data_IF_855878121167
#
_entry.id   IF_855878121167
#
_cell.length_a   1.000
_cell.length_b   1.000
_cell.length_c   1.000
_cell.angle_alpha   90.00
_cell.angle_beta   90.00
_cell.angle_gamma   90.00
#
_symmetry.space_group_name_H-M   'P 1'
#
loop_
_entity.id
_entity.type
_entity.pdbx_description
1 polymer ?
#
# COMPACT_ATOMS: atom_id res chain seq x y z
N UNK A 1 22.10 68.35 26.56
CA UNK A 1 21.07 69.69 26.68
C UNK A 1 20.89 69.87 25.23
N UNK A 2 19.52 69.73 24.41
CA UNK A 2 19.08 70.16 22.99
C UNK A 2 19.17 68.81 21.78
N UNK A 3 18.01 68.01 21.42
CA UNK A 3 17.09 68.00 21.39
C UNK A 3 17.02 68.59 19.86
N UNK A 4 16.65 67.71 18.91
CA UNK A 4 15.57 67.82 17.85
C UNK A 4 15.54 67.54 16.66
N UNK A 5 14.61 66.48 16.11
CA UNK A 5 14.04 65.81 14.92
C UNK A 5 14.07 67.22 14.05
N UNK A 6 13.57 67.18 12.51
CA UNK A 6 12.37 67.02 11.83
C UNK A 6 12.42 65.85 10.61
N UNK A 7 10.90 65.43 10.43
CA UNK A 7 10.39 64.80 9.88
C UNK A 7 10.10 64.97 7.74
N UNK A 8 10.28 64.15 7.04
CA UNK A 8 9.13 64.14 6.14
C UNK A 8 9.17 64.69 4.62
N UNK A 9 8.55 64.53 3.62
CA UNK A 9 8.01 63.32 2.64
C UNK A 9 8.16 63.78 1.19
N UNK A 10 8.26 62.27 0.33
CA UNK A 10 7.03 62.32 -0.92
C UNK A 10 8.18 62.57 -2.15
N UNK A 11 7.89 61.30 -2.47
CA UNK A 11 8.00 61.33 -4.16
C UNK A 11 7.72 61.80 -5.39
N UNK A 12 8.68 60.89 -6.38
CA UNK A 12 8.88 61.58 -8.05
C UNK A 12 9.36 60.26 -8.49
N UNK A 13 8.44 59.42 -9.07
CA UNK A 13 8.93 58.17 -10.05
C UNK A 13 9.64 59.07 -11.36
N UNK A 14 10.60 58.80 -12.13
CA UNK A 14 10.27 58.22 -13.54
C UNK A 14 11.37 57.33 -14.08
N UNK A 15 11.92 56.71 -15.09
CA UNK A 15 12.52 56.37 -16.00
C UNK A 15 14.02 56.74 -16.35
N UNK A 16 14.41 55.04 -16.29
CA UNK A 16 15.17 55.02 -17.67
C UNK A 16 15.26 53.31 -18.56
N UNK A 17 15.23 53.52 -19.61
CA UNK A 17 14.98 52.30 -20.61
C UNK A 17 15.96 51.30 -20.99
N UNK A 18 15.97 50.52 -21.14
CA UNK A 18 16.88 49.62 -21.45
C UNK A 18 18.29 49.83 -22.47
N UNK A 19 19.32 49.20 -22.38
CA UNK A 19 19.53 48.17 -23.74
C UNK A 19 21.57 47.50 -23.20
N UNK A 20 21.10 46.24 -22.93
CA UNK A 20 21.73 45.19 -23.59
C UNK A 20 23.27 44.83 -23.37
N UNK A 21 23.79 44.20 -22.67
CA UNK A 21 25.07 43.06 -22.85
C UNK A 21 24.74 41.33 -22.29
N UNK A 22 24.54 40.84 -23.56
CA UNK A 22 24.15 39.71 -23.96
C UNK A 22 25.68 38.61 -23.21
N UNK A 23 25.01 37.91 -21.94
CA UNK A 23 25.91 36.51 -21.07
C UNK A 23 25.12 35.80 -21.21
N UNK A 24 24.59 34.85 -22.06
CA UNK A 24 24.05 33.99 -21.80
C UNK A 24 24.50 32.72 -20.46
N UNK A 25 25.19 33.08 -19.66
CA UNK A 25 25.16 31.64 -18.64
C UNK A 25 24.12 30.63 -18.92
N UNK A 26 23.89 29.86 -19.48
CA UNK A 26 23.36 28.87 -19.37
C UNK A 26 23.80 28.01 -18.29
N UNK A 27 23.34 28.43 -17.01
CA UNK A 27 22.60 27.61 -15.94
C UNK A 27 21.66 26.16 -16.32
N UNK A 28 22.69 25.20 -16.44
CA UNK A 28 22.25 24.11 -16.87
C UNK A 28 21.59 24.01 -15.46
N UNK A 29 20.16 23.59 -15.51
CA UNK A 29 19.24 22.89 -14.48
C UNK A 29 20.00 21.75 -14.18
N UNK A 30 20.78 21.20 -13.02
CA UNK A 30 20.95 20.57 -12.66
C UNK A 30 19.70 19.39 -12.18
N UNK A 31 19.10 18.74 -12.90
CA UNK A 31 18.33 17.78 -12.94
C UNK A 31 18.33 16.97 -11.23
N UNK A 32 17.22 17.57 -10.30
CA UNK A 32 17.62 16.80 -8.51
C UNK A 32 18.25 15.07 -9.06
N UNK A 33 19.41 15.48 -8.11
CA UNK A 33 19.18 13.99 -8.38
C UNK A 33 17.97 12.64 -7.60
N UNK A 34 17.93 12.17 -8.38
CA UNK A 34 16.90 11.30 -8.14
C UNK A 34 17.14 11.12 -6.71
N UNK A 35 16.12 11.15 -5.78
CA UNK A 35 16.34 10.97 -3.98
C UNK A 35 16.60 9.71 -4.15
N UNK A 36 17.95 9.07 -3.42
CA UNK A 36 17.92 7.43 -3.34
C UNK A 36 16.67 7.17 -2.40
N UNK A 37 16.02 5.95 -2.40
CA UNK A 37 14.73 5.07 -1.87
C UNK A 37 15.88 4.88 -0.75
N UNK A 38 14.59 5.13 0.26
CA UNK A 38 15.12 5.03 1.60
C UNK A 38 14.78 3.86 2.32
N UNK A 39 15.55 2.37 3.01
CA UNK A 39 15.23 1.43 3.04
C UNK A 39 15.76 1.30 4.46
N UNK A 40 14.83 0.11 5.09
CA UNK A 40 13.93 -0.26 4.95
C UNK A 40 13.07 0.64 4.97
N UNK A 41 11.96 0.97 3.53
CA UNK A 41 11.04 1.59 3.07
C UNK A 41 9.91 1.19 2.51
N UNK A 42 9.66 0.06 2.85
CA UNK A 42 8.13 -0.18 1.92
C UNK A 42 6.96 -0.24 3.05
N UNK A 43 6.29 -0.97 3.48
CA UNK A 43 5.73 -1.12 4.91
C UNK A 43 5.84 -0.56 6.07
N UNK A 44 7.38 -1.15 6.40
CA UNK A 44 7.84 -1.15 7.52
C UNK A 44 9.53 -0.35 7.47
N UNK A 45 9.23 1.19 8.18
CA UNK A 45 11.02 1.82 8.42
C UNK A 45 11.39 0.41 9.90
N UNK A 46 13.16 0.81 9.68
CA UNK A 46 13.82 0.55 10.98
C UNK A 46 13.20 1.20 12.44
N UNK A 47 12.30 2.35 12.51
CA UNK A 47 11.77 2.74 13.51
C UNK A 47 10.48 2.50 13.67
N UNK A 48 10.20 1.37 12.75
CA UNK A 48 8.45 0.69 13.10
C UNK A 48 9.35 -0.94 13.79
N UNK A 49 10.18 -1.07 13.42
CA UNK A 49 10.77 -2.46 13.72
C UNK A 49 10.93 -2.18 15.63
N UNK A 50 11.70 -1.23 15.49
CA UNK A 50 12.49 -0.97 17.05
C UNK A 50 11.55 -0.63 17.99
N UNK A 51 10.47 0.08 17.37
CA UNK A 51 8.74 -0.36 18.33
C UNK A 51 8.22 -1.35 18.37
N UNK A 52 7.99 -2.38 17.12
CA UNK A 52 7.89 -3.24 17.63
C UNK A 52 8.53 -4.04 18.70
N UNK A 53 9.68 -4.37 18.65
CA UNK A 53 10.52 -4.72 19.55
C UNK A 53 10.76 -4.63 21.01
N UNK A 54 10.45 -3.15 21.08
CA UNK A 54 10.32 -2.27 22.63
C UNK A 54 9.31 -2.65 22.81
N UNK A 55 7.84 -2.49 22.61
CA UNK A 55 6.71 -3.20 22.98
C UNK A 55 6.38 -4.38 23.27
N UNK A 56 6.95 -5.16 22.50
CA UNK A 56 6.53 -6.49 22.81
C UNK A 56 8.01 -7.20 23.69
N UNK A 57 9.05 -6.57 24.20
CA UNK A 57 9.83 -7.04 25.45
C UNK A 57 9.41 -6.01 26.49
N UNK A 58 8.59 -5.20 26.21
CA UNK A 58 7.42 -4.53 27.27
C UNK A 58 6.50 -5.22 27.74
N UNK A 59 5.90 -6.08 27.01
CA UNK A 59 4.57 -6.62 27.31
C UNK A 59 3.62 -5.99 27.17
N UNK A 60 3.61 -4.85 26.25
CA UNK A 60 2.82 -3.49 26.21
C UNK A 60 1.70 -3.96 25.04
N UNK A 61 0.65 -3.64 25.73
CA UNK A 61 -0.60 -3.62 25.21
C UNK A 61 -0.93 -2.51 23.93
N UNK A 62 -1.70 -2.84 22.97
CA UNK A 62 -1.80 -4.05 21.98
C UNK A 62 -1.11 -5.00 21.42
N UNK A 63 0.68 -4.20 21.06
CA UNK A 63 1.73 -5.04 20.64
C UNK A 63 1.78 -6.14 21.14
N UNK A 64 1.69 -6.56 22.19
CA UNK A 64 2.03 -8.14 22.75
C UNK A 64 0.64 -8.98 22.54
N UNK A 65 -0.25 -8.72 22.48
CA UNK A 65 -1.38 -9.80 21.51
C UNK A 65 -1.03 -9.99 20.21
N UNK A 66 -0.53 -8.47 19.60
CA UNK A 66 -0.26 -8.88 18.12
C UNK A 66 0.61 -9.91 17.87
N UNK A 67 1.85 -9.89 18.61
CA UNK A 67 3.01 -10.37 18.75
C UNK A 67 2.12 -11.91 19.15
N UNK A 68 1.50 -12.72 20.29
CA UNK A 68 1.24 -13.32 20.36
C UNK A 68 0.38 -14.37 19.50
N UNK A 69 -0.57 -13.53 18.36
CA UNK A 69 -1.03 -14.05 16.92
C UNK A 69 0.00 -14.43 16.27
N UNK A 70 0.90 -13.46 15.83
CA UNK A 70 2.17 -13.91 14.91
C UNK A 70 2.55 -15.28 15.36
N UNK A 71 3.23 -15.24 16.56
CA UNK A 71 3.62 -16.95 17.14
C UNK A 71 3.13 -17.55 17.13
N UNK A 72 1.66 -17.89 17.20
CA UNK A 72 0.86 -18.81 17.44
C UNK A 72 0.20 -19.74 15.70
N UNK A 73 0.63 -18.20 14.73
CA UNK A 73 0.51 -18.91 13.27
C UNK A 73 1.30 -19.68 12.22
N UNK A 74 0.91 -20.84 11.93
CA UNK A 74 1.70 -22.06 11.20
C UNK A 74 2.57 -21.41 10.43
N UNK A 75 2.33 -20.43 9.76
CA UNK A 75 2.85 -19.86 8.52
C UNK A 75 4.28 -19.17 9.12
N UNK A 76 4.23 -18.77 10.28
CA UNK A 76 5.71 -17.97 11.50
C UNK A 76 6.55 -18.68 12.08
N UNK A 77 6.25 -20.33 11.88
CA UNK A 77 7.43 -20.92 12.13
C UNK A 77 8.56 -21.52 11.09
N UNK A 78 9.63 -21.69 11.81
CA UNK A 78 10.64 -21.26 10.99
C UNK A 78 11.42 -22.67 10.58
N UNK A 79 10.63 -23.63 10.33
CA UNK A 79 10.00 -25.44 10.01
C UNK A 79 9.82 -25.19 9.33
N UNK A 80 8.96 -24.21 8.63
CA UNK A 80 8.52 -23.90 6.83
C UNK A 80 9.05 -24.58 5.89
N UNK A 81 8.83 -25.12 5.13
CA UNK A 81 9.40 -25.79 3.91
C UNK A 81 8.94 -25.23 2.81
N UNK A 82 9.72 -24.66 1.79
CA UNK A 82 9.25 -23.35 0.51
C UNK A 82 8.83 -24.77 -0.32
N UNK A 83 7.75 -24.26 -1.17
CA UNK A 83 7.30 -25.09 -2.50
C UNK A 83 7.70 -24.28 -3.40
N UNK A 84 8.74 -23.68 -4.01
CA UNK A 84 9.15 -23.06 -5.62
C UNK A 84 8.52 -23.11 -6.67
N UNK A 85 7.66 -22.84 -7.41
CA UNK A 85 7.35 -23.18 -8.67
C UNK A 85 7.87 -22.63 -9.29
N UNK A 86 8.40 -23.00 -10.76
CA UNK A 86 8.68 -22.18 -12.29
C UNK A 86 7.93 -21.39 -13.07
N UNK A 87 6.00 -22.05 -12.61
CA UNK A 87 5.41 -21.46 -13.25
C UNK A 87 4.12 -21.55 -12.40
N UNK A 88 3.83 -20.08 -12.22
CA UNK A 88 2.82 -19.50 -11.49
C UNK A 88 1.37 -19.19 -12.27
N UNK A 89 -0.01 -20.20 -11.80
CA UNK A 89 -1.32 -20.07 -13.04
C UNK A 89 -2.28 -19.56 -12.22
N UNK A 90 -2.61 -18.71 -12.06
CA UNK A 90 -3.81 -17.95 -11.70
C UNK A 90 -5.15 -17.38 -12.40
N UNK A 91 -5.98 -18.28 -12.21
CA UNK A 91 -7.54 -18.81 -13.38
C UNK A 91 -7.07 -19.47 -14.48
N UNK A 92 -7.97 -20.03 -15.06
CA UNK A 92 -8.61 -21.18 -15.88
C UNK A 92 -7.66 -22.24 -15.03
N UNK A 93 -6.97 -23.69 -16.12
CA UNK A 93 -7.32 -25.07 -15.70
C UNK A 93 -5.62 -25.10 -15.25
N UNK A 94 -5.73 -25.58 -14.23
CA UNK A 94 -4.08 -26.10 -13.41
C UNK A 94 -3.81 -24.81 -12.67
N UNK A 95 -4.61 -24.01 -11.95
CA UNK A 95 -4.40 -23.19 -10.98
C UNK A 95 -3.47 -23.19 -9.58
N UNK A 96 -2.53 -22.58 -9.39
CA UNK A 96 -1.61 -22.98 -8.56
C UNK A 96 -1.02 -21.85 -7.30
N UNK A 97 -1.59 -21.28 -7.85
CA UNK A 97 -1.16 -19.73 -7.08
C UNK A 97 -0.82 -19.74 -5.64
N UNK A 98 -2.20 -20.45 -4.94
CA UNK A 98 -2.01 -20.72 -3.36
C UNK A 98 -0.77 -21.47 -3.00
N UNK A 99 0.10 -21.84 -3.87
CA UNK A 99 1.21 -21.97 -3.65
C UNK A 99 2.39 -20.78 -3.39
N UNK A 100 1.85 -20.26 -3.68
CA UNK A 100 3.13 -18.49 -3.91
C UNK A 100 2.91 -17.74 -2.73
N UNK A 101 1.30 -17.67 -2.68
CA UNK A 101 0.73 -16.70 -1.23
C UNK A 101 1.19 -17.15 0.20
N UNK A 102 1.25 -18.60 0.52
CA UNK A 102 1.59 -19.21 1.53
C UNK A 102 2.91 -19.42 1.99
N UNK A 103 3.49 -19.24 0.39
CA UNK A 103 5.20 -19.19 1.05
C UNK A 103 5.75 -17.75 1.20
N UNK A 104 4.93 -16.70 0.53
CA UNK A 104 5.07 -15.38 0.90
C UNK A 104 5.08 -15.44 2.45
N UNK A 105 3.83 -15.43 2.46
CA UNK A 105 3.31 -14.87 4.09
C UNK A 105 3.96 -15.73 5.31
N UNK A 106 4.42 -16.93 4.73
CA UNK A 106 5.30 -17.66 5.73
C UNK A 106 6.69 -16.86 5.80
N UNK A 107 7.19 -16.32 4.25
CA UNK A 107 8.33 -15.48 4.69
C UNK A 107 8.13 -14.15 5.32
N UNK A 108 7.18 -13.74 5.17
CA UNK A 108 6.63 -12.17 6.05
C UNK A 108 6.42 -12.41 7.91
N UNK A 109 6.01 -13.19 7.52
CA UNK A 109 6.01 -13.92 9.18
C UNK A 109 7.39 -14.13 10.14
N UNK A 110 8.00 -14.86 9.15
CA UNK A 110 9.36 -15.40 9.88
C UNK A 110 10.21 -14.28 9.70
N UNK A 111 10.03 -13.46 8.75
CA UNK A 111 10.69 -12.13 8.67
C UNK A 111 10.33 -11.04 9.56
N UNK A 112 8.92 -10.90 10.50
CA UNK A 112 8.48 -10.21 11.65
C UNK A 112 9.30 -11.04 12.73
N UNK A 113 9.11 -12.21 12.66
CA UNK A 113 9.51 -12.91 14.00
C UNK A 113 11.16 -12.60 14.14
N UNK A 114 12.01 -12.51 12.96
CA UNK A 114 13.53 -12.38 13.09
C UNK A 114 13.69 -10.56 13.28
N UNK A 115 12.87 -9.48 13.03
CA UNK A 115 13.13 -8.42 13.42
C UNK A 115 12.83 -8.09 14.81
N UNK A 116 11.93 -8.68 15.37
CA UNK A 116 11.32 -8.60 16.86
C UNK A 116 12.03 -9.04 17.66
N UNK A 117 12.08 -10.42 17.45
CA UNK A 117 13.03 -11.53 18.30
C UNK A 117 14.53 -11.33 18.61
N UNK A 118 14.73 -11.29 17.49
CA UNK A 118 16.68 -11.26 16.86
C UNK A 118 16.77 -12.72 16.79
N UNK A 119 15.93 -13.96 16.81
CA UNK A 119 16.13 -14.98 16.35
C UNK A 119 16.71 -15.50 15.24
N UNK A 120 18.00 -15.87 14.94
CA UNK A 120 18.63 -16.55 13.48
C UNK A 120 17.25 -17.51 12.47
N UNK A 121 17.17 -18.18 13.37
CA UNK A 121 16.45 -19.37 12.85
C UNK A 121 15.18 -19.30 12.01
N UNK A 122 14.63 -18.04 12.33
CA UNK A 122 13.33 -17.07 11.42
C UNK A 122 13.90 -16.68 9.96
N UNK A 123 15.14 -15.89 10.27
CA UNK A 123 15.77 -14.78 9.47
C UNK A 123 16.25 -15.83 8.23
N UNK A 124 16.70 -17.19 8.85
CA UNK A 124 17.29 -17.95 8.11
C UNK A 124 16.39 -18.30 7.02
N UNK A 125 14.70 -18.91 7.92
CA UNK A 125 13.83 -18.99 6.89
C UNK A 125 13.50 -18.20 5.91
N UNK A 126 12.84 -16.96 6.46
CA UNK A 126 12.64 -16.09 5.23
C UNK A 126 13.87 -15.83 4.46
N UNK A 127 14.75 -15.76 4.53
CA UNK A 127 15.93 -15.92 3.49
C UNK A 127 15.86 -16.65 2.44
N UNK A 128 15.95 -18.19 2.94
CA UNK A 128 15.65 -19.54 2.41
C UNK A 128 14.53 -19.56 1.04
N UNK A 129 13.42 -18.99 1.57
CA UNK A 129 12.22 -18.89 0.84
C UNK A 129 11.98 -17.81 -0.09
N UNK A 130 12.51 -17.03 0.07
CA UNK A 130 13.02 -15.68 -0.86
C UNK A 130 13.93 -16.17 -1.83
N UNK A 131 15.05 -17.10 -1.23
CA UNK A 131 16.46 -17.57 -2.40
C UNK A 131 15.21 -18.68 -3.24
N UNK A 132 14.99 -19.55 -2.64
CA UNK A 132 14.40 -20.48 -3.33
C UNK A 132 13.26 -19.97 -4.34
N UNK A 133 12.21 -19.28 -4.29
CA UNK A 133 12.09 -18.72 -5.67
C UNK A 133 12.61 -17.94 -6.65
N UNK A 134 13.70 -17.11 -6.04
CA UNK A 134 14.34 -15.97 -7.02
C UNK A 134 14.91 -17.34 -7.61
N UNK A 135 15.44 -18.34 -7.23
CA UNK A 135 16.43 -19.22 -8.28
C UNK A 135 15.33 -20.15 -9.10
N UNK A 136 13.89 -19.76 -8.87
CA UNK A 136 13.40 -21.10 -9.82
C UNK A 136 11.88 -20.65 -10.39
N UNK A 137 11.39 -19.44 -9.96
CA UNK A 137 10.48 -18.76 -10.74
C UNK A 137 10.52 -18.05 -11.64
N UNK A 138 9.81 -18.23 -12.99
CA UNK A 138 9.99 -17.64 -14.34
C UNK A 138 8.56 -17.21 -14.52
N UNK A 139 7.77 -17.69 -14.57
CA UNK A 139 6.80 -17.08 -15.40
C UNK A 139 5.65 -16.85 -14.21
N UNK A 140 4.70 -15.74 -14.40
CA UNK A 140 3.12 -15.54 -13.67
C UNK A 140 2.17 -15.43 -15.35
N UNK A 141 1.29 -16.55 -15.11
CA UNK A 141 0.06 -16.63 -16.29
C UNK A 141 -0.72 -17.50 -15.64
N UNK A 142 -2.35 -17.19 -16.74
CA UNK A 142 -3.37 -17.86 -16.29
C UNK A 142 -4.17 -17.26 -17.20
N UNK A 143 -5.48 -16.54 -17.01
CA UNK A 143 -6.47 -15.72 -17.33
C UNK A 143 -6.32 -14.34 -16.97
N UNK A 144 -7.23 -13.23 -17.66
CA UNK A 144 -7.29 -11.98 -16.29
C UNK A 144 -6.53 -11.97 -15.07
N UNK A 145 -6.70 -13.18 -14.10
CA UNK A 145 -6.23 -12.78 -12.76
C UNK A 145 -4.71 -12.99 -12.47
N UNK A 146 -4.15 -13.47 -13.62
CA UNK A 146 -2.73 -13.27 -13.32
C UNK A 146 -2.16 -11.86 -13.41
N UNK A 147 -3.00 -10.90 -13.78
CA UNK A 147 -2.58 -9.22 -13.42
C UNK A 147 -2.72 -9.36 -11.37
N UNK A 148 -3.74 -10.45 -10.65
CA UNK A 148 -4.23 -10.15 -9.53
C UNK A 148 -3.16 -10.74 -8.91
N UNK A 149 -2.13 -12.28 -9.23
CA UNK A 149 -1.14 -12.56 -9.11
C UNK A 149 -0.60 -11.72 -9.07
N UNK A 150 0.03 -11.03 -10.11
CA UNK A 150 1.52 -10.07 -10.14
C UNK A 150 1.17 -8.50 -9.63
N UNK A 151 0.41 -8.78 -8.98
CA UNK A 151 -0.03 -7.27 -8.58
C UNK A 151 0.12 -7.72 -7.09
N UNK A 152 -0.96 -8.71 -6.06
CA UNK A 152 -0.76 -8.98 -5.03
C UNK A 152 0.34 -9.49 -4.74
N UNK A 153 0.78 -10.33 -5.24
CA UNK A 153 1.66 -11.24 -4.23
C UNK A 153 3.16 -10.27 -4.97
N UNK A 154 3.19 -9.61 -6.04
CA UNK A 154 4.37 -8.92 -6.59
C UNK A 154 4.71 -8.04 -5.23
N UNK A 155 3.66 -7.01 -4.90
CA UNK A 155 4.17 -5.97 -3.70
C UNK A 155 4.52 -6.63 -2.44
N UNK A 156 3.46 -8.01 -1.79
CA UNK A 156 3.80 -8.21 -0.98
C UNK A 156 5.10 -9.06 -0.66
N UNK A 157 5.47 -9.76 -1.75
CA UNK A 157 6.96 -10.23 -1.96
C UNK A 157 8.39 -9.54 -1.85
N UNK A 158 7.62 -8.44 -2.52
CA UNK A 158 8.83 -6.97 -2.61
C UNK A 158 8.95 -6.57 -1.15
N UNK A 159 7.97 -5.92 -0.35
CA UNK A 159 7.76 -6.06 0.85
C UNK A 159 9.07 -6.83 1.78
N UNK A 160 9.19 -8.58 2.08
CA UNK A 160 9.42 -8.87 2.40
C UNK A 160 11.00 -8.91 2.06
N UNK A 161 11.24 -8.44 1.06
CA UNK A 161 12.72 -8.69 0.40
C UNK A 161 13.36 -7.43 0.88
N UNK A 162 12.36 -6.60 1.28
CA UNK A 162 12.97 -5.37 1.49
C UNK A 162 13.39 -5.56 2.79
N UNK A 163 12.59 -5.90 3.87
CA UNK A 163 12.96 -6.36 5.65
C UNK A 163 14.45 -7.11 5.42
N UNK A 164 14.62 -8.04 4.72
CA UNK A 164 15.31 -8.58 4.56
C UNK A 164 16.79 -8.99 4.34
N UNK A 165 16.28 -7.18 3.21
CA UNK A 165 17.58 -6.32 2.56
C UNK A 165 18.95 -6.86 3.86
N UNK A 166 19.75 -6.51 3.41
CA UNK A 166 21.41 -7.22 3.72
C UNK A 166 21.86 -8.10 4.69
N UNK A 167 20.58 -8.71 5.09
CA UNK A 167 20.65 -9.84 6.09
C UNK A 167 21.67 -11.27 5.05
N UNK A 168 22.28 -12.15 5.56
CA UNK A 168 23.46 -12.73 5.54
C UNK A 168 23.12 -14.01 4.51
N UNK A 169 23.80 -13.99 3.29
CA UNK A 169 22.97 -15.08 2.30
C UNK A 169 21.64 -14.73 1.78
N UNK A 170 21.80 -13.84 1.61
CA UNK A 170 20.01 -13.04 0.75
C UNK A 170 20.73 -12.79 -0.49
N UNK A 171 20.08 -13.17 -1.00
CA UNK A 171 20.34 -12.85 -2.83
C UNK A 171 20.07 -12.01 -3.20
N UNK A 172 20.06 -11.00 -3.11
CA UNK A 172 18.97 -9.55 -3.14
C UNK A 172 19.08 -9.69 -5.11
N UNK A 173 20.09 -9.32 -5.59
CA UNK A 173 20.53 -9.14 -6.79
C UNK A 173 19.55 -10.19 -8.20
N UNK A 174 19.24 -11.63 -7.47
CA UNK A 174 18.95 -12.31 -8.01
C UNK A 174 17.32 -12.21 -8.05
N UNK A 175 17.11 -11.67 -6.76
CA UNK A 175 15.49 -11.18 -6.29
C UNK A 175 15.19 -10.24 -7.03
N UNK A 176 15.80 -8.99 -6.97
CA UNK A 176 15.37 -7.70 -7.82
C UNK A 176 15.53 -8.06 -9.29
N UNK A 177 15.88 -8.97 -9.75
CA UNK A 177 15.98 -9.27 -11.04
C UNK A 177 14.87 -10.52 -11.44
N UNK A 178 14.21 -11.19 -10.51
CA UNK A 178 12.65 -12.37 -10.48
C UNK A 178 11.35 -11.04 -10.59
N UNK A 179 11.84 -9.69 -9.74
CA UNK A 179 10.60 -8.89 -9.46
C UNK A 179 10.69 -8.35 -10.81
N UNK A 180 12.03 -7.91 -11.83
CA UNK A 180 11.76 -6.78 -12.41
C UNK A 180 11.35 -7.81 -13.89
N UNK A 181 11.41 -9.02 -13.91
CA UNK A 181 11.31 -10.02 -15.32
C UNK A 181 10.03 -10.14 -15.19
N UNK A 182 9.66 -10.56 -14.20
CA UNK A 182 8.23 -11.99 -14.04
C UNK A 182 7.40 -11.02 -13.41
N UNK A 183 7.45 -10.39 -12.28
CA UNK A 183 6.04 -9.30 -11.98
C UNK A 183 6.12 -8.24 -12.48
N UNK A 184 6.86 -7.13 -12.67
CA UNK A 184 6.93 -5.85 -13.35
C UNK A 184 6.05 -5.72 -14.78
N UNK A 185 6.88 -6.95 -15.50
CA UNK A 185 5.84 -6.76 -17.09
C UNK A 185 4.36 -6.70 -17.18
N UNK A 186 4.28 -7.52 -16.33
CA UNK A 186 2.30 -7.62 -15.88
C UNK A 186 1.38 -6.38 -15.39
N UNK A 187 2.41 -5.97 -14.47
CA UNK A 187 1.73 -4.82 -13.63
C UNK A 187 1.48 -3.70 -14.81
N UNK A 188 2.78 -3.44 -15.01
CA UNK A 188 2.72 -2.22 -16.50
C UNK A 188 1.87 -2.44 -17.30
N UNK A 189 2.18 -3.54 -17.83
CA UNK A 189 0.49 -4.04 -19.55
C UNK A 189 -0.62 -3.87 -18.78
N UNK A 190 -1.03 -3.99 -17.68
CA UNK A 190 -1.72 -3.71 -16.91
C UNK A 190 -2.90 -2.74 -16.81
N UNK A 191 -1.14 -1.50 -16.38
CA UNK A 191 -2.19 -0.24 -15.94
C UNK A 191 -1.87 0.32 -17.27
N UNK A 192 -1.60 -0.12 -18.61
CA UNK A 192 -1.66 0.43 -19.99
C UNK A 192 -2.46 0.05 -20.93
N UNK A 193 -2.60 -1.38 -21.14
CA UNK A 193 -3.51 -1.81 -22.31
C UNK A 193 -4.99 -2.54 -20.69
N UNK A 194 -4.90 -2.59 -19.84
CA UNK A 194 -6.01 -2.86 -19.01
C UNK A 194 -6.41 -4.40 -19.57
N UNK A 195 -5.90 -5.53 -20.17
CA UNK A 195 -6.02 -6.66 -20.91
C UNK A 195 -6.91 -6.14 -21.27
N UNK A 196 -6.63 -5.45 -22.89
CA UNK A 196 -7.26 -5.04 -24.06
C UNK A 196 -9.01 -4.58 -23.43
N UNK A 197 -9.44 -4.75 -22.57
CA UNK A 197 -10.89 -4.33 -21.83
C UNK A 197 -10.74 -2.48 -21.81
N UNK A 198 -11.90 -2.22 -22.01
CA UNK A 198 -12.33 -0.15 -21.41
C UNK A 198 -11.75 -0.49 -20.01
N UNK A 199 -11.37 1.06 -19.54
CA UNK A 199 -10.72 1.16 -18.94
C UNK A 199 -11.31 1.17 -17.47
N UNK A 200 -12.23 1.04 -17.37
CA UNK A 200 -13.27 0.90 -16.59
C UNK A 200 -13.62 -0.45 -16.08
N UNK A 201 -13.65 -1.59 -17.01
CA UNK A 201 -13.77 -2.58 -17.05
C UNK A 201 -13.19 -3.35 -15.25
N UNK A 202 -12.38 -3.20 -15.13
CA UNK A 202 -11.50 -3.97 -13.99
C UNK A 202 -11.99 -3.24 -12.95
N UNK A 203 -12.08 -3.59 -11.40
CA UNK A 203 -12.58 -2.94 -10.36
C UNK A 203 -10.89 -2.44 -9.57
N UNK A 204 -11.26 -1.22 -8.73
CA UNK A 204 -10.22 -0.68 -8.37
C UNK A 204 -9.21 -1.79 -7.84
N UNK A 205 -9.37 -2.77 -7.01
CA UNK A 205 -8.51 -3.29 -6.71
C UNK A 205 -7.41 -4.22 -7.54
N UNK A 206 -7.88 -4.37 -9.10
CA UNK A 206 -6.87 -4.43 -9.94
C UNK A 206 -5.95 -3.94 -9.98
N UNK A 207 -6.30 -1.96 -10.32
CA UNK A 207 -5.28 -1.52 -10.58
C UNK A 207 -4.35 -1.06 -9.24
N UNK A 208 -5.08 -1.07 -8.01
CA UNK A 208 -4.37 -0.41 -7.28
C UNK A 208 -3.18 -1.67 -6.54
N UNK A 209 -3.31 -3.12 -6.81
CA UNK A 209 -2.38 -4.00 -6.40
C UNK A 209 -1.12 -3.87 -7.09
N UNK A 210 -1.95 -3.69 -8.68
CA UNK A 210 -0.56 -3.72 -9.99
C UNK A 210 0.15 -2.25 -9.70
N UNK A 211 -0.43 -1.23 -9.17
CA UNK A 211 0.22 0.06 -9.00
C UNK A 211 0.98 -0.11 -7.46
N UNK A 212 0.37 -0.96 -6.51
CA UNK A 212 1.59 -1.16 -5.32
C UNK A 212 2.62 -1.70 -5.51
N UNK A 213 2.68 -3.36 -6.54
CA UNK A 213 3.47 -3.83 -6.99
C UNK A 213 4.55 -3.29 -7.95
N UNK A 214 4.45 -2.38 -8.32
CA UNK A 214 5.07 -1.37 -9.34
C UNK A 214 6.23 -0.11 -8.43
N UNK A 215 5.58 0.16 -7.15
CA UNK A 215 5.41 1.37 -5.87
C UNK A 215 6.96 0.12 -5.32
N UNK A 216 6.66 -1.35 -5.01
CA UNK A 216 7.16 -2.01 -4.20
C UNK A 216 8.67 -2.07 -4.99
N UNK A 217 8.39 -2.85 -5.81
CA UNK A 217 9.37 -3.05 -6.80
C UNK A 217 10.54 -1.67 -7.36
N UNK A 218 10.07 -0.74 -7.51
CA UNK A 218 10.48 0.83 -7.81
C UNK A 218 11.69 0.95 -6.09
N UNK A 219 11.16 0.74 -4.90
CA UNK A 219 11.68 1.24 -4.34
C UNK A 219 12.75 -0.25 -3.71
N UNK A 220 12.40 -1.02 -4.24
CA UNK A 220 13.03 -2.53 -3.96
C UNK A 220 14.46 -2.62 -5.03
N UNK A 221 14.37 -2.28 -5.99
CA UNK A 221 15.10 -1.96 -7.08
C UNK A 221 15.84 -0.25 -7.42
N UNK A 222 15.66 0.38 -6.55
CA UNK A 222 16.12 1.99 -6.38
C UNK A 222 16.27 2.12 -7.93
N UNK A 223 14.30 2.13 -8.21
CA UNK A 223 14.13 2.86 -9.61
C UNK A 223 13.48 3.67 -9.11
N UNK A 224 13.45 4.83 -9.65
CA UNK A 224 13.23 6.44 -9.01
C UNK A 224 11.62 5.95 -9.97
N UNK A 225 12.39 6.40 -11.46
CA UNK A 225 11.09 6.06 -12.67
C UNK A 225 9.66 5.31 -12.55
N UNK A 226 10.12 4.05 -11.69
CA UNK A 226 8.96 3.30 -11.22
C UNK A 226 8.10 3.41 -10.00
N UNK A 227 8.73 4.24 -9.03
CA UNK A 227 8.15 5.02 -8.14
C UNK A 227 6.81 6.04 -8.71
N UNK A 228 7.89 7.07 -9.54
CA UNK A 228 7.13 8.08 -9.62
C UNK A 228 6.23 7.90 -10.95
N UNK A 229 6.11 6.60 -11.59
CA UNK A 229 5.02 6.12 -12.31
C UNK A 229 3.97 5.64 -11.27
N UNK A 230 4.14 4.76 -10.73
CA UNK A 230 2.86 4.61 -9.14
C UNK A 230 2.24 5.70 -9.05
N UNK A 231 3.13 6.83 -8.38
CA UNK A 231 2.64 8.22 -8.01
C UNK A 231 1.89 8.70 -8.62
N UNK A 232 2.39 9.42 -10.23
CA UNK A 232 1.47 9.34 -11.54
C UNK A 232 0.40 9.14 -11.71
N UNK A 233 -0.13 7.81 -11.65
CA UNK A 233 -1.04 6.64 -11.52
C UNK A 233 -2.15 6.70 -10.71
N UNK A 234 -1.69 7.28 -9.56
CA UNK A 234 -2.48 7.52 -8.30
C UNK A 234 -2.72 8.41 -8.28
N UNK A 235 -2.60 9.55 -8.89
CA UNK A 235 -2.70 11.05 -8.89
C UNK A 235 -4.19 10.81 -10.58
N UNK A 236 -3.49 10.51 -11.39
CA UNK A 236 -3.78 10.98 -12.98
C UNK A 236 -3.91 9.76 -13.46
N UNK A 237 -4.05 8.46 -13.01
CA UNK A 237 -4.07 7.49 -13.96
C UNK A 237 -5.63 6.86 -14.69
N UNK A 238 -5.92 6.96 -15.20
CA UNK A 238 -7.34 6.61 -16.31
C UNK A 238 -7.92 5.68 -15.97
N UNK A 239 -7.42 4.65 -15.04
CA UNK A 239 -8.40 3.24 -14.30
C UNK A 239 -8.51 3.65 -13.24
N UNK A 240 -9.31 2.74 -12.49
CA UNK A 240 -9.88 2.67 -11.48
C UNK A 240 -9.27 2.82 -9.62
N UNK A 241 -8.10 2.51 -10.27
CA UNK A 241 -6.88 2.91 -8.96
C UNK A 241 -6.39 4.09 -8.71
N UNK A 242 -6.79 4.79 -9.86
CA UNK A 242 -6.30 6.47 -8.78
C UNK A 242 -7.26 7.09 -8.29
N UNK A 243 -7.16 7.41 -7.57
CA UNK A 243 -7.38 8.15 -5.99
C UNK A 243 -9.18 8.99 -6.67
N UNK A 244 -9.22 9.73 -8.08
CA UNK A 244 -10.38 10.35 -7.98
C UNK A 244 -11.20 9.44 -8.75
N UNK A 245 -10.72 7.80 -9.26
CA UNK A 245 -11.75 6.73 -9.85
C UNK A 245 -12.04 5.85 -8.60
N UNK A 246 -11.03 5.77 -7.52
CA UNK A 246 -11.60 4.68 -6.31
C UNK A 246 -11.89 5.34 -5.53
N UNK A 247 -12.57 6.45 -5.48
CA UNK A 247 -13.50 7.22 -4.66
C UNK A 247 -14.37 8.05 -5.29
N UNK A 248 -15.42 7.79 -6.16
CA UNK A 248 -15.75 9.01 -6.96
C UNK A 248 -16.61 10.12 -6.81
N UNK A 249 -17.38 9.69 -5.68
CA UNK A 249 -18.12 10.71 -5.01
C UNK A 249 -17.61 11.33 -3.56
N UNK A 250 -17.99 12.95 -3.50
CA UNK A 250 -17.62 13.04 -1.82
C UNK A 250 -19.12 13.16 -1.62
N UNK A 251 -19.37 12.70 0.28
CA UNK A 251 -20.62 13.48 0.52
C UNK A 251 -20.40 14.11 1.50
N UNK A 252 -21.41 14.80 2.39
CA UNK A 252 -21.54 15.42 3.84
C UNK A 252 -21.14 14.91 4.38
N UNK A 253 -20.40 15.56 5.97
CA UNK A 253 -19.91 14.50 6.91
C UNK A 253 -18.91 14.06 6.85
N UNK A 254 -17.73 14.75 6.02
CA UNK A 254 -16.60 13.70 6.01
C UNK A 254 -16.49 12.66 5.30
N UNK A 255 -17.48 12.12 4.62
CA UNK A 255 -17.45 10.69 3.71
C UNK A 255 -17.47 10.92 2.19
N UNK A 256 -17.02 9.40 1.95
CA UNK A 256 -16.89 9.21 0.26
C UNK A 256 -16.51 8.16 -0.29
N UNK A 257 -17.68 8.15 -1.18
CA UNK A 257 -17.78 6.11 -1.38
C UNK A 257 -16.89 5.82 -2.19
N UNK A 258 -16.75 4.60 -1.40
CA UNK A 258 -15.68 3.60 -2.33
C UNK A 258 -16.61 3.26 -3.67
N UNK A 259 -15.31 3.14 -4.69
CA UNK A 259 -15.91 2.22 -5.92
C UNK A 259 -16.62 1.56 -6.23
N UNK A 260 -16.32 0.43 -5.39
CA UNK A 260 -17.09 -1.00 -5.49
C UNK A 260 -17.73 -1.62 -4.08
N UNK A 261 -18.64 -0.30 -3.55
CA UNK A 261 -19.01 -0.44 -2.55
C UNK A 261 -20.85 -0.73 -2.87
N UNK A 262 -21.11 -0.92 -4.05
CA UNK A 262 -22.48 -0.96 -5.04
C UNK A 262 -22.00 -2.71 -5.42
N UNK A 263 -20.68 -3.39 -5.73
CA UNK A 263 -20.27 -4.63 -5.99
C UNK A 263 -20.67 -5.75 -4.48
N UNK A 264 -19.62 -5.58 -3.62
CA UNK A 264 -20.14 -6.24 -1.82
C UNK A 264 -19.19 -5.50 -1.30
N UNK A 265 -18.71 -5.76 -0.05
CA UNK A 265 -17.72 -4.95 1.46
C UNK A 265 -17.17 -5.53 1.00
N UNK A 266 -16.80 -6.93 0.75
CA UNK A 266 -15.67 -8.04 0.65
C UNK A 266 -14.59 -7.35 0.03
N UNK A 267 -14.83 -6.80 -0.83
CA UNK A 267 -13.85 -6.06 -1.82
C UNK A 267 -13.66 -4.59 -1.67
N UNK A 268 -15.21 -3.86 -1.18
CA UNK A 268 -14.83 -2.82 -0.69
C UNK A 268 -13.52 -2.42 0.58
N UNK A 269 -13.72 -3.69 1.41
CA UNK A 269 -12.30 -3.68 2.73
C UNK A 269 -11.29 -3.99 1.89
N UNK A 270 -11.24 -4.56 0.76
CA UNK A 270 -9.72 -4.63 0.33
C UNK A 270 -9.58 -4.09 -0.23
N UNK A 271 -9.90 -2.48 -0.67
CA UNK A 271 -9.65 -1.16 -1.43
C UNK A 271 -9.29 -0.89 -0.30
N UNK A 272 -9.48 -0.90 1.07
CA UNK A 272 -8.74 -0.11 1.91
C UNK A 272 -7.71 -0.61 2.61
N UNK A 273 -7.24 -1.80 2.33
CA UNK A 273 -6.26 -2.32 2.50
C UNK A 273 -5.07 -2.09 1.41
N UNK A 274 -5.41 -2.22 0.19
CA UNK A 274 -4.84 -2.05 -0.99
C UNK A 274 -4.35 -0.81 -0.90
N UNK A 275 -5.10 0.12 -0.74
CA UNK A 275 -4.71 1.67 -0.86
C UNK A 275 -4.05 2.51 0.20
N UNK A 276 -4.69 1.68 1.74
CA UNK A 276 -3.57 1.75 2.73
C UNK A 276 -2.22 1.10 2.91
N UNK A 277 -1.56 0.32 2.20
CA UNK A 277 -0.52 -0.22 1.88
C UNK A 277 -0.11 0.93 0.16
N UNK A 278 -0.61 1.39 -0.46
CA UNK A 278 -0.38 1.99 -1.20
C UNK A 278 0.66 3.52 -0.81
N UNK A 279 -0.47 4.12 0.33
CA UNK A 279 -0.53 5.38 0.93
C UNK A 279 1.03 5.03 2.29
N UNK A 280 0.90 3.90 2.62
CA UNK A 280 2.24 3.98 3.92
C UNK A 280 3.59 3.06 3.08
N UNK A 281 3.28 2.67 1.97
CA UNK A 281 4.66 2.34 1.11
C UNK A 281 5.11 4.14 0.69
N UNK A 282 4.26 4.75 0.29
CA UNK A 282 5.04 6.07 -0.72
C UNK A 282 4.89 6.91 0.65
N UNK A 283 4.63 7.12 1.83
CA UNK A 283 4.56 7.74 3.37
C UNK A 283 6.08 7.75 3.57
N UNK A 284 6.34 6.44 3.69
CA UNK A 284 7.83 5.87 3.95
C UNK A 284 9.14 6.35 3.25
N UNK A 285 8.44 6.69 1.73
CA UNK A 285 9.34 7.36 0.83
C UNK A 285 9.61 8.95 0.89
N UNK A 286 8.34 9.21 1.96
CA UNK A 286 8.33 10.89 2.25
C UNK A 286 7.37 11.33 1.00
N UNK A 287 6.43 10.66 0.57
CA UNK A 287 5.55 11.29 -0.65
C UNK A 287 4.20 10.93 0.37
N UNK A 288 3.70 12.25 0.99
CA UNK A 288 2.02 12.39 1.42
C UNK A 288 1.20 12.01 0.97
N UNK A 289 0.58 10.81 0.00
CA UNK A 289 -0.54 10.23 -0.45
C UNK A 289 -1.86 10.23 0.20
N UNK A 290 -1.81 10.04 1.69
CA UNK A 290 -2.79 10.31 2.63
C UNK A 290 -3.65 11.39 2.88
N UNK A 291 -2.41 12.42 2.59
CA UNK A 291 -3.20 13.76 2.84
C UNK A 291 -3.89 14.66 1.61
N UNK A 292 -3.43 13.40 0.00
CA UNK A 292 -3.79 13.88 -1.11
C UNK A 292 -5.19 14.33 -1.48
N UNK A 293 -6.12 15.21 -2.38
CA UNK A 293 -7.50 15.91 -2.46
C UNK A 293 -7.84 15.92 -1.10
N UNK A 294 -7.06 16.58 -0.19
CA UNK A 294 -7.95 16.94 1.28
C UNK A 294 -8.77 15.91 2.01
N UNK A 295 -7.42 14.55 2.02
CA UNK A 295 -7.55 13.47 2.27
C UNK A 295 -8.92 12.88 2.20
N UNK A 296 -8.98 12.79 1.06
CA UNK A 296 -10.31 11.97 0.36
C UNK A 296 -10.10 10.12 0.30
N UNK A 297 -9.35 9.68 0.97
CA UNK A 297 -8.89 8.36 1.25
C UNK A 297 -9.53 8.14 2.69
N UNK A 298 -9.33 9.13 3.95
CA UNK A 298 -9.32 9.12 5.54
C UNK A 298 -11.20 8.91 4.99
N UNK A 299 -11.67 9.62 4.26
CA UNK A 299 -13.27 10.07 3.90
C UNK A 299 -13.96 8.57 3.47
N UNK A 300 -13.11 7.26 2.98
CA UNK A 300 -13.72 6.96 2.07
C UNK A 300 -13.55 5.45 3.17
N UNK A 301 -12.19 5.33 4.09
CA UNK A 301 -12.37 4.92 5.25
C UNK A 301 -13.01 4.87 6.61
N UNK A 302 -13.57 6.02 6.75
CA UNK A 302 -14.81 6.08 7.80
C UNK A 302 -16.38 5.93 6.70
N UNK A 303 -16.30 6.18 5.31
CA UNK A 303 -17.84 5.65 4.96
C UNK A 303 -17.69 4.37 4.88
N UNK A 304 -16.60 3.44 4.58
CA UNK A 304 -16.67 2.04 4.68
C UNK A 304 -16.53 1.22 5.73
N UNK A 305 -16.23 1.84 7.16
CA UNK A 305 -16.11 1.36 7.98
C UNK A 305 -17.47 1.48 8.86
N UNK A 306 -18.26 3.14 8.69
CA UNK A 306 -19.21 3.27 9.16
C UNK A 306 -20.29 2.21 8.56
N UNK A 307 -20.89 1.60 7.38
CA UNK A 307 -21.31 0.97 6.66
C UNK A 307 -21.23 -0.49 7.33
N UNK A 308 -19.83 -0.97 7.13
CA UNK A 308 -19.70 -2.25 7.62
C UNK A 308 -19.55 -2.31 9.28
N UNK A 309 -20.03 -1.49 10.14
CA UNK A 309 -20.47 -1.62 11.66
C UNK A 309 -22.05 -1.54 11.76
N UNK A 310 -22.54 -1.33 10.34
CA UNK A 310 -24.01 -1.67 10.36
C UNK A 310 -24.85 -0.58 10.62
N UNK A 311 -24.34 0.83 10.40
CA UNK A 311 -25.58 2.25 9.82
C UNK A 311 -25.02 2.26 8.40
N UNK A 312 -26.35 2.92 8.24
CA UNK A 312 -26.36 3.33 6.95
C UNK A 312 -25.50 4.75 6.30
N UNK A 313 -25.43 5.05 4.71
CA UNK A 313 -23.99 6.01 4.30
C UNK A 313 -24.98 6.32 2.97
N UNK A 314 -24.86 7.12 2.76
CA UNK A 314 -25.49 7.83 0.88
C UNK A 314 -24.99 7.06 0.52
N UNK A 315 -25.73 6.86 -0.97
CA UNK A 315 -25.02 6.10 -2.14
C UNK A 315 -25.53 6.70 -3.36
N UNK A 316 -24.70 7.27 -4.06
CA UNK A 316 -24.56 7.80 -5.61
C UNK A 316 -24.68 7.15 -6.69
N UNK A 317 -25.45 6.55 -7.41
CA UNK A 317 -25.41 5.50 -8.35
C UNK A 317 -24.04 5.37 -9.15
N UNK A 318 -23.34 4.15 -9.45
CA UNK A 318 -22.31 4.24 -9.89
C UNK A 318 -21.98 3.55 -11.20
N UNK A 319 -22.29 4.09 -11.99
CA UNK A 319 -21.92 3.06 -13.70
C UNK A 319 -20.15 3.43 -14.44
N UNK A 320 -20.32 2.22 -14.65
CA UNK A 320 -19.32 1.99 -15.60
C UNK A 320 -19.48 0.98 -16.69
N UNK A 321 -18.22 1.15 -18.10
CA UNK A 321 -18.34 0.21 -18.73
C UNK A 321 -17.54 -0.72 -18.48
N UNK A 322 -18.37 -2.11 -19.54
CA UNK A 322 -17.90 -3.27 -18.95
C UNK A 322 -17.49 -4.21 -20.38
N UNK A 323 -16.42 -4.89 -20.56
CA UNK A 323 -15.76 -5.51 -21.65
C UNK A 323 -14.88 -5.04 -22.46
N UNK A 324 -14.75 -5.14 -23.50
CA UNK A 324 -13.86 -4.26 -24.47
C UNK A 324 -15.20 -3.74 -25.51
N UNK A 325 -16.35 -3.75 -25.45
CA UNK A 325 -17.36 -2.59 -25.89
C UNK A 325 -17.75 -1.39 -25.19
N UNK A 326 -17.00 -1.40 -24.18
CA UNK A 326 -17.69 -0.70 -22.91
C UNK A 326 -19.04 -0.57 -22.43
N UNK A 327 -19.86 -1.70 -22.46
CA UNK A 327 -21.16 -1.66 -22.15
C UNK A 327 -21.32 -1.38 -20.61
N UNK A 328 -22.42 -0.53 -21.05
CA UNK A 328 -22.68 0.22 -19.37
C UNK A 328 -23.41 -0.71 -18.23
N UNK A 329 -23.23 -0.58 -17.40
CA UNK A 329 -23.29 -0.91 -15.81
C UNK A 329 -24.07 0.07 -15.28
N UNK A 330 -24.57 -0.36 -14.28
CA UNK A 330 -24.87 0.73 -13.09
C UNK A 330 -25.41 -0.03 -11.62
N UNK A 331 -24.42 0.36 -10.95
CA UNK A 331 -25.39 -0.08 -9.31
C UNK A 331 -26.16 1.29 -8.63
N UNK A 332 -27.33 0.41 -8.59
CA UNK A 332 -27.94 2.26 -8.18
C UNK A 332 -28.46 1.83 -6.73
N UNK A 333 -27.71 1.07 -5.70
CA UNK A 333 -27.71 1.09 -4.24
C UNK A 333 -26.22 0.70 -3.60
N UNK A 334 -25.70 0.53 -2.52
CA UNK A 334 -24.50 0.19 -1.96
C UNK A 334 -25.42 -1.56 -1.91
N UNK A 335 -24.54 -2.57 -1.62
CA UNK A 335 -24.80 -3.67 -1.75
C UNK A 335 -24.40 -3.75 -0.15
N UNK A 336 -25.24 -4.82 -0.09
CA UNK A 336 -25.18 -5.85 1.58
C UNK A 336 -24.22 -7.37 1.90
N UNK A 337 -23.94 -7.61 0.30
CA UNK A 337 -23.02 -8.56 0.22
C UNK A 337 -22.18 -8.50 1.06
N UNK A 338 -21.28 -9.77 1.97
CA UNK A 338 -20.07 -9.44 3.04
C UNK A 338 -20.36 -8.28 3.85
N UNK A 339 -20.98 -7.57 4.32
CA UNK A 339 -21.20 -6.64 5.40
C UNK A 339 -20.65 -6.93 6.66
N UNK A 340 -20.10 -6.18 7.06
CA UNK A 340 -18.83 -6.26 8.41
C UNK A 340 -18.15 -7.56 8.18
N UNK A 341 -17.84 -8.25 7.16
CA UNK A 341 -16.89 -9.45 7.07
C UNK A 341 -15.60 -8.53 7.96
N UNK A 342 -14.44 -9.38 8.19
CA UNK A 342 -13.48 -8.70 9.32
C UNK A 342 -12.27 -9.07 8.47
N UNK A 343 -11.27 -8.32 8.36
CA UNK A 343 -10.10 -7.98 7.09
C UNK A 343 -8.77 -7.40 8.04
N UNK A 344 -7.52 -7.46 8.08
CA UNK A 344 -6.33 -7.46 8.58
C UNK A 344 -6.21 -5.86 8.07
N UNK A 345 -7.00 -4.81 8.19
CA UNK A 345 -6.69 -3.67 7.63
C UNK A 345 -6.85 -2.27 7.98
N UNK A 346 -7.36 -2.55 9.30
CA UNK A 346 -7.57 -1.28 10.09
C UNK A 346 -6.69 -0.21 10.65
N UNK A 347 -5.79 -0.76 11.27
CA UNK A 347 -4.91 -0.49 12.20
C UNK A 347 -4.23 0.23 10.91
N UNK A 348 -3.13 -0.15 10.43
CA UNK A 348 -2.82 0.65 9.06
C UNK A 348 -3.16 2.50 9.03
N UNK A 349 -4.08 2.19 8.38
CA UNK A 349 -4.84 3.35 8.14
C UNK A 349 -5.46 4.35 9.51
N UNK A 350 -6.21 3.44 10.76
CA UNK A 350 -6.36 4.19 11.89
C UNK A 350 -5.16 5.07 12.21
N UNK A 351 -3.87 4.39 12.73
CA UNK A 351 -2.97 4.47 13.00
C UNK A 351 -2.36 5.64 12.62
N UNK A 352 -2.18 5.84 11.12
CA UNK A 352 -1.97 6.99 10.35
C UNK A 352 -3.14 8.01 10.36
N UNK A 353 -4.04 7.57 10.37
CA UNK A 353 -4.98 9.26 10.80
C UNK A 353 -5.42 9.50 11.79
N UNK A 354 -6.01 8.78 12.78
CA UNK A 354 -6.06 9.53 14.07
C UNK A 354 -4.91 9.33 14.77
N UNK A 355 -3.51 8.51 14.66
CA UNK A 355 -2.15 8.90 16.04
C UNK A 355 -1.29 9.82 15.28
N UNK A 356 -1.07 9.34 14.28
CA UNK A 356 -0.31 9.85 13.22
C UNK A 356 0.07 11.54 13.19
N UNK A 357 -1.81 11.67 12.65
CA UNK A 357 -2.11 12.64 11.83
C UNK A 357 -3.14 13.82 12.74
N UNK A 358 -3.59 13.22 13.74
CA UNK A 358 -4.28 14.14 15.02
C UNK A 358 -6.36 14.13 14.77
N UNK A 359 -6.67 13.11 12.97
CA UNK A 359 -7.59 13.42 12.52
C UNK A 359 -8.80 12.59 13.70
N UNK A 360 -10.01 13.01 13.29
CA UNK A 360 -11.39 12.18 13.86
C UNK A 360 -11.16 11.14 13.13
N UNK A 361 -11.42 9.66 13.66
CA UNK A 361 -11.77 8.63 12.44
C UNK A 361 -12.64 7.36 13.21
N UNK A 362 -13.74 7.92 14.06
CA UNK A 362 -14.12 7.24 14.87
C UNK A 362 -14.94 6.06 14.74
N UNK A 363 -15.32 5.71 12.93
CA UNK A 363 -15.69 4.44 12.60
C UNK A 363 -14.77 3.37 12.56
N UNK A 364 -13.68 3.85 11.70
CA UNK A 364 -12.17 3.03 11.89
C UNK A 364 -11.82 3.00 13.19
N UNK A 365 -11.87 3.42 14.16
CA UNK A 365 -11.71 3.00 15.28
C UNK A 365 -12.26 2.14 16.30
N UNK A 366 -13.49 2.37 15.81
CA UNK A 366 -14.42 1.52 16.42
C UNK A 366 -14.13 0.16 15.57
N UNK A 367 -13.92 0.04 14.18
CA UNK A 367 -13.07 -1.38 13.85
C UNK A 367 -12.38 -1.60 14.05
N UNK A 368 -11.31 -0.87 14.38
CA UNK A 368 -9.88 -1.20 15.19
C UNK A 368 -10.85 -2.42 16.19
N UNK A 369 -11.39 -1.58 17.17
CA UNK A 369 -11.71 -2.02 18.40
C UNK A 369 -12.48 -3.83 17.76
N UNK A 370 -13.43 -4.15 16.40
CA UNK A 370 -13.85 -4.83 16.69
C UNK A 370 -12.75 -5.92 16.06
N UNK A 371 -11.85 -5.69 15.36
CA UNK A 371 -11.08 -6.93 14.78
C UNK A 371 -9.49 -6.98 15.55
N UNK A 372 -9.16 -6.62 16.04
CA UNK A 372 -8.17 -6.67 17.47
C UNK A 372 -8.10 -7.71 17.64
N UNK A 373 -6.80 -8.39 17.75
CA UNK A 373 -5.89 -8.49 17.16
C UNK A 373 -5.60 -8.82 16.22
N UNK A 374 -5.17 -7.91 14.88
CA UNK A 374 -5.08 -7.96 13.61
C UNK A 374 -4.34 -9.24 13.25
N UNK A 375 -4.45 -9.98 12.71
CA UNK A 375 -3.67 -11.59 11.96
C UNK A 375 -3.22 -11.27 10.50
N UNK A 376 -3.05 -12.28 10.15
CA UNK A 376 -2.68 -12.31 8.63
C UNK A 376 -2.70 -13.39 7.79
N UNK A 377 -1.89 -13.78 7.13
CA UNK A 377 -2.27 -15.16 5.96
C UNK A 377 -2.40 -16.21 6.91
N UNK A 378 -3.16 -16.78 6.73
CA UNK A 378 -3.91 -18.47 7.90
C UNK A 378 -4.43 -17.73 8.62
N UNK A 379 -5.23 -16.26 9.26
CA UNK A 379 -6.14 -15.89 9.81
C UNK A 379 -7.35 -15.69 9.13
N UNK A 380 -7.24 -15.90 8.28
CA UNK A 380 -8.82 -14.97 7.42
C UNK A 380 -9.10 -16.32 5.92
N UNK A 381 -8.89 -17.26 6.43
CA UNK A 381 -9.86 -17.94 5.72
C UNK A 381 -8.70 -18.59 4.65
N UNK A 382 -8.40 -19.97 3.80
CA UNK A 382 -7.11 -20.74 3.13
C UNK A 382 -7.34 -20.37 2.05
N UNK A 383 -8.32 -19.25 1.45
CA UNK A 383 -8.55 -18.60 -0.36
C UNK A 383 -7.48 -17.65 -0.31
N UNK A 384 -7.52 -16.85 -1.30
CA UNK A 384 -6.75 -15.86 -1.52
C UNK A 384 -7.06 -14.49 -0.88
N UNK A 385 -8.69 -14.30 -0.86
CA UNK A 385 -9.20 -13.58 0.10
C UNK A 385 -8.19 -13.06 1.77
N UNK A 386 -7.97 -14.20 2.54
CA UNK A 386 -7.37 -13.99 3.64
C UNK A 386 -5.63 -13.71 3.20
N UNK A 387 -5.18 -13.83 2.18
CA UNK A 387 -4.10 -13.62 1.80
C UNK A 387 -4.15 -12.34 0.74
N UNK A 388 -4.87 -11.44 0.50
CA UNK A 388 -5.38 -10.14 -0.32
C UNK A 388 -3.89 -9.16 0.11
N UNK A 389 -3.59 -8.92 2.12
CA UNK A 389 -2.87 -8.08 2.92
C UNK A 389 -1.63 -9.19 3.49
N UNK A 390 -0.79 -8.69 4.33
CA UNK A 390 0.16 -9.08 4.46
C UNK A 390 -0.39 -9.28 6.20
N UNK A 391 -0.74 -8.25 6.30
CA UNK A 391 -1.33 -7.87 8.00
C UNK A 391 -0.59 -8.03 9.30
N UNK A 392 -0.95 -8.29 10.21
CA UNK A 392 -0.50 -7.89 11.63
C UNK A 392 -0.42 -6.63 11.76
N UNK A 393 -1.59 -6.47 11.23
CA UNK A 393 -1.45 -4.37 11.78
C UNK A 393 -1.39 -4.24 13.17
N UNK A 394 -1.96 -4.89 14.15
CA UNK A 394 -1.82 -4.77 15.59
C UNK A 394 -0.34 -5.01 16.04
N UNK A 395 0.50 -5.52 15.75
CA UNK A 395 1.76 -5.41 16.02
C UNK A 395 2.49 -4.20 15.47
N UNK A 396 2.47 -4.34 13.37
CA UNK A 396 3.24 -3.46 12.95
C UNK A 396 3.02 -1.85 12.79
N UNK A 397 1.56 -1.64 12.97
CA UNK A 397 1.03 -0.31 12.83
C UNK A 397 0.53 0.21 13.82
N UNK A 398 -0.13 -0.16 15.33
CA UNK A 398 -0.14 0.25 16.54
C UNK A 398 0.83 1.01 17.05
N UNK A 399 0.25 2.56 17.05
CA UNK A 399 0.94 3.66 18.06
C UNK A 399 0.48 4.51 19.10
N UNK A 400 1.13 4.62 19.73
CA UNK A 400 0.83 5.76 20.97
C UNK A 400 0.50 7.16 20.38
N UNK A 401 0.03 7.81 20.91
CA UNK A 401 -0.30 8.59 20.60
C UNK A 401 0.68 9.68 21.04
N UNK A 402 1.11 11.08 20.49
CA UNK A 402 2.33 11.79 20.97
C UNK A 402 1.76 12.44 22.07
N UNK A 403 2.78 12.55 23.12
CA UNK A 403 2.35 12.86 24.32
C UNK A 403 2.02 14.65 24.32
N UNK A 404 0.60 15.01 24.84
CA UNK A 404 0.37 16.01 24.48
C UNK A 404 1.08 17.35 25.66
N UNK A 405 2.20 18.12 24.53
CA UNK A 405 3.17 19.23 24.90
C UNK A 405 2.54 20.34 25.79
#
# INVERSE_FOLDING_TARGET
MSARTPLVTRRGALKAVLAVGAGAALLGRADPAAAAASHPGLLHTQADFDRMRSMVNAGAQPWKAGWDRLVANSHSQSTWTPNPQATIVRGGDGQNYGILYNDIHAAYQNALRWKVSGSTAHGDKARDILNAWSGTLTTVTGNADRFLAAGIYGYQFANVAEIMRGYGGFDLARFQRMMLNVFLPLNQSFLTGHNDACITNYWANWDLCTMNSILAIGVLCDRQDLIDRAVTYFKTGAGNGSIAHAIPFLHGGGLAQWQESGRDQGHTMMGVGQMGAFCEMAWNQGIDLYGYDGNRFAKACEYIARYNLGEDVPFTAYTWGTGQNCAQQTHTAISPASRGEVRPVWETVYNHYAVRRGLAMPYSAAFVAKVRPEGGGGDYGPNSGGFDQLGFGTLTHARTPPSRS
#
